data_IF_583635161962
#
_entry.id   IF_583635161962
#
_cell.length_a   1.000
_cell.length_b   1.000
_cell.length_c   1.000
_cell.angle_alpha   90.00
_cell.angle_beta   90.00
_cell.angle_gamma   90.00
#
_symmetry.space_group_name_H-M   'P 1'
#
loop_
_entity.id
_entity.type
_entity.pdbx_description
1 polymer ?
#
# COMPACT_ATOMS: atom_id res chain seq x y z
N UNK A 1 -15.50 17.32 14.37
CA UNK A 1 -14.97 16.92 12.86
C UNK A 1 -14.50 15.89 13.27
N UNK A 2 -14.25 14.57 12.49
CA UNK A 2 -13.84 13.01 12.84
C UNK A 2 -11.93 13.77 12.21
N UNK A 3 -11.27 12.91 13.61
CA UNK A 3 -9.71 13.02 12.91
C UNK A 3 -9.35 11.87 12.31
N UNK A 4 -8.65 11.63 11.37
CA UNK A 4 -7.25 10.44 10.87
C UNK A 4 -6.20 11.19 10.53
N UNK A 5 -5.46 10.02 11.62
CA UNK A 5 -3.92 10.15 11.23
C UNK A 5 -3.30 9.39 10.26
N UNK A 6 -2.66 9.43 9.66
CA UNK A 6 -2.40 8.92 8.39
C UNK A 6 -0.85 8.59 8.38
N UNK A 7 0.02 7.66 9.07
CA UNK A 7 1.22 7.59 9.27
C UNK A 7 1.37 7.25 7.34
N UNK A 8 2.62 7.86 7.00
CA UNK A 8 3.07 8.02 5.28
C UNK A 8 2.17 8.58 4.38
N UNK A 9 1.37 9.52 4.91
CA UNK A 9 0.29 10.49 4.61
C UNK A 9 1.06 10.90 3.21
N UNK A 10 2.13 11.27 3.07
CA UNK A 10 3.05 12.29 2.26
C UNK A 10 3.91 11.16 0.97
N UNK A 11 3.78 10.14 1.15
CA UNK A 11 4.04 9.22 0.21
C UNK A 11 3.21 8.82 -1.17
N UNK A 12 3.45 8.03 -1.65
CA UNK A 12 2.76 7.83 -3.51
C UNK A 12 1.16 7.69 -2.82
N UNK A 13 0.91 6.50 -2.23
CA UNK A 13 -0.31 6.38 -2.14
C UNK A 13 -0.65 6.93 -0.87
N UNK A 14 -0.22 7.37 0.12
CA UNK A 14 -0.58 8.27 0.85
C UNK A 14 -1.05 9.67 0.91
N UNK A 15 -0.45 10.08 -0.11
CA UNK A 15 -1.13 11.65 -1.18
C UNK A 15 -2.30 11.22 -1.30
N UNK A 16 -2.89 10.31 -2.08
CA UNK A 16 -3.98 10.13 -2.02
C UNK A 16 -5.09 9.64 -1.31
N UNK A 17 -4.77 9.16 -0.05
CA UNK A 17 -5.24 8.59 0.89
C UNK A 17 -5.94 10.21 2.04
N UNK A 18 -4.46 10.76 1.91
CA UNK A 18 -4.78 12.23 2.24
C UNK A 18 -5.87 13.08 2.06
N UNK A 19 -5.71 13.29 0.32
CA UNK A 19 -6.43 13.71 -0.58
C UNK A 19 -8.23 13.23 -0.54
N UNK A 20 -8.35 11.91 0.11
CA UNK A 20 -9.43 11.27 -0.10
C UNK A 20 -9.81 11.43 1.30
N UNK A 21 -9.62 12.17 2.43
CA UNK A 21 -10.44 12.32 3.79
C UNK A 21 -10.33 13.40 3.37
N UNK A 22 -9.35 14.33 3.12
CA UNK A 22 -9.63 16.09 2.98
C UNK A 22 -11.26 16.12 2.42
N UNK A 23 -11.24 15.60 0.86
CA UNK A 23 -11.79 16.31 0.10
C UNK A 23 -13.58 15.98 1.00
N UNK A 24 -13.84 14.53 1.82
CA UNK A 24 -14.40 13.70 2.44
C UNK A 24 -14.87 14.59 4.25
N UNK A 25 -14.23 15.80 4.14
CA UNK A 25 -14.18 16.53 5.27
C UNK A 25 -13.96 16.13 6.71
N UNK A 26 -12.49 15.09 6.73
CA UNK A 26 -11.88 14.89 7.83
C UNK A 26 -10.82 15.92 8.37
N UNK A 27 -10.40 15.89 9.61
CA UNK A 27 -9.53 17.05 9.73
C UNK A 27 -8.22 15.48 9.85
N UNK A 28 -6.80 16.10 9.06
CA UNK A 28 -6.11 15.09 8.30
C UNK A 28 -4.69 15.05 9.38
N UNK A 29 -4.55 14.49 9.69
CA UNK A 29 -2.83 14.25 10.36
C UNK A 29 -2.19 13.28 9.66
N UNK A 30 -0.92 13.78 9.41
CA UNK A 30 0.12 13.18 8.50
C UNK A 30 1.03 13.19 8.99
N UNK A 31 1.77 11.90 9.53
CA UNK A 31 3.33 11.68 9.60
C UNK A 31 4.46 12.42 8.77
N UNK A 32 5.73 12.60 9.70
CA UNK A 32 6.34 13.57 8.42
C UNK A 32 7.78 12.56 9.93
N UNK A 33 8.94 11.81 9.07
CA UNK A 33 9.83 11.87 9.91
C UNK A 33 10.86 12.91 10.35
N UNK A 34 10.75 14.08 9.66
CA UNK A 34 11.43 15.46 9.93
C UNK A 34 10.26 16.51 9.67
N UNK A 35 9.67 16.85 9.80
CA UNK A 35 9.38 18.68 9.61
C UNK A 35 9.83 19.48 8.92
N UNK A 36 11.23 19.45 9.37
CA UNK A 36 11.81 20.59 8.44
C UNK A 36 11.77 20.07 6.99
N UNK A 37 12.06 19.21 6.34
CA UNK A 37 11.59 18.23 5.14
C UNK A 37 10.60 18.95 3.99
N UNK A 38 10.23 19.91 4.52
CA UNK A 38 9.07 20.22 3.69
C UNK A 38 8.49 19.94 2.12
N UNK A 39 9.94 19.63 1.16
CA UNK A 39 9.50 19.17 -0.15
C UNK A 39 9.24 17.98 -0.15
N UNK A 40 9.44 16.97 1.25
CA UNK A 40 8.46 16.22 1.24
C UNK A 40 6.92 15.85 1.33
N UNK A 41 6.32 16.83 1.69
CA UNK A 41 4.62 17.20 1.85
C UNK A 41 4.26 18.69 1.54
N UNK A 42 5.10 19.26 1.30
CA UNK A 42 4.36 20.64 0.52
C UNK A 42 2.84 20.69 -0.28
N UNK A 43 3.25 19.55 -1.51
CA UNK A 43 2.35 19.09 -2.05
C UNK A 43 0.92 18.68 -1.69
N UNK A 44 1.00 18.28 -0.51
CA UNK A 44 -0.36 18.30 0.52
C UNK A 44 -1.17 19.61 0.66
N UNK A 45 -0.04 21.01 0.95
CA UNK A 45 -0.29 21.87 0.97
C UNK A 45 -1.37 22.88 0.21
N UNK A 46 -1.63 21.79 -1.28
CA UNK A 46 -2.02 22.30 -2.70
C UNK A 46 -3.34 21.60 -2.60
N UNK A 47 -3.70 20.91 -1.45
CA UNK A 47 -4.49 20.11 -1.74
C UNK A 47 -6.11 20.89 -1.53
N UNK A 48 -7.37 20.62 -1.79
CA UNK A 48 -8.50 21.55 -1.36
C UNK A 48 -8.83 20.84 0.30
N UNK A 49 -8.94 22.16 1.01
CA UNK A 49 -9.64 21.98 2.47
C UNK A 49 -7.96 21.69 3.14
N UNK A 50 -6.85 21.90 2.42
CA UNK A 50 -5.92 21.89 3.35
C UNK A 50 -5.81 22.82 4.68
N UNK A 51 -6.67 23.49 4.68
CA UNK A 51 -6.38 24.05 6.40
C UNK A 51 -6.77 23.36 7.33
N UNK A 52 -7.82 21.97 7.13
CA UNK A 52 -7.50 20.70 7.99
C UNK A 52 -6.55 19.90 8.03
N UNK A 53 -5.64 20.30 7.47
CA UNK A 53 -4.31 19.00 7.18
C UNK A 53 -3.44 19.73 8.13
N UNK A 54 -2.75 18.49 9.31
CA UNK A 54 -2.08 18.86 10.08
C UNK A 54 -0.73 17.86 9.53
N UNK A 55 0.36 18.37 10.02
CA UNK A 55 1.53 17.72 9.48
C UNK A 55 2.44 17.23 10.99
N UNK A 56 2.29 16.61 11.75
CA UNK A 56 3.21 16.04 12.89
C UNK A 56 4.77 15.45 12.37
N UNK A 57 5.78 15.33 13.50
CA UNK A 57 6.94 14.41 13.41
C UNK A 57 6.61 13.31 13.73
N UNK A 58 6.97 12.17 13.61
CA UNK A 58 7.22 10.95 13.94
C UNK A 58 7.89 9.97 13.51
N UNK A 59 8.79 9.33 14.84
CA UNK A 59 9.72 8.04 14.46
C UNK A 59 8.51 6.85 14.75
N UNK A 60 8.31 6.26 13.43
CA UNK A 60 7.53 5.10 13.72
C UNK A 60 8.25 4.02 14.76
N UNK A 61 9.36 4.04 15.38
CA UNK A 61 10.04 2.83 16.22
C UNK A 61 9.70 3.43 17.46
N UNK A 62 9.49 4.83 17.90
CA UNK A 62 9.31 5.84 19.07
C UNK A 62 7.58 5.61 19.77
N UNK A 63 7.53 4.62 20.61
CA UNK A 63 6.08 4.39 21.37
C UNK A 63 5.49 5.54 21.91
N UNK A 64 6.37 6.62 22.39
CA UNK A 64 5.52 7.56 22.69
C UNK A 64 5.45 8.51 21.55
N UNK A 65 6.04 8.73 20.71
CA UNK A 65 5.87 9.60 19.29
C UNK A 65 4.81 8.73 18.33
N UNK A 66 4.39 7.06 18.93
CA UNK A 66 3.21 6.75 18.66
C UNK A 66 2.01 7.01 19.31
N UNK A 67 2.06 6.77 20.16
CA UNK A 67 1.28 7.54 21.28
C UNK A 67 0.50 8.73 20.91
N UNK A 68 1.70 9.72 21.00
CA UNK A 68 1.39 11.10 20.72
C UNK A 68 0.86 11.39 19.73
N UNK A 69 0.94 10.60 18.44
CA UNK A 69 0.67 10.40 16.63
C UNK A 69 -0.86 10.15 16.94
N UNK A 70 -1.48 9.23 17.78
CA UNK A 70 -2.86 8.61 17.52
C UNK A 70 -3.99 9.15 18.65
N UNK A 71 -3.09 9.86 19.14
CA UNK A 71 -3.83 10.29 21.12
C UNK A 71 -5.18 11.07 20.67
N UNK A 72 -5.33 11.56 19.38
CA UNK A 72 -6.37 12.42 18.77
C UNK A 72 -7.29 12.04 17.92
N UNK A 73 -6.98 11.07 17.34
CA UNK A 73 -7.46 10.53 15.79
C UNK A 73 -8.25 8.91 16.33
N UNK A 74 -9.58 9.83 15.55
CA UNK A 74 -10.91 8.67 15.84
C UNK A 74 -10.41 7.19 14.81
N UNK A 75 -9.53 7.66 13.57
CA UNK A 75 -9.24 6.87 12.56
C UNK A 75 -7.95 6.53 12.14
N UNK A 76 -7.00 5.77 12.36
CA UNK A 76 -5.95 5.42 12.20
C UNK A 76 -5.57 4.68 10.95
N UNK A 77 -4.48 5.50 9.49
CA UNK A 77 -4.32 4.70 8.76
C UNK A 77 -2.72 4.35 8.65
N UNK A 78 -1.97 2.72 8.66
CA UNK A 78 -0.98 2.90 8.75
C UNK A 78 -0.39 2.75 7.36
N UNK A 79 0.44 3.34 6.82
CA UNK A 79 1.14 3.32 5.81
C UNK A 79 1.68 1.88 5.35
N UNK A 80 1.92 1.74 6.34
CA UNK A 80 3.31 0.71 5.92
C UNK A 80 4.93 0.99 6.78
N UNK A 81 5.32 -0.15 6.94
CA UNK A 81 6.87 -0.42 6.98
C UNK A 81 7.72 0.39 6.53
N UNK A 82 9.08 0.72 6.46
CA UNK A 82 9.96 1.57 5.83
C UNK A 82 10.01 0.14 4.54
N UNK A 83 10.19 0.92 3.29
CA UNK A 83 10.82 -0.01 2.14
C UNK A 83 12.28 0.66 2.15
N UNK A 84 12.97 -0.84 2.38
CA UNK A 84 14.03 -0.98 2.36
C UNK A 84 14.83 -2.21 1.65
N UNK A 85 15.26 -2.00 0.24
CA UNK A 85 15.84 -2.90 -0.44
C UNK A 85 16.58 -3.38 -0.45
N UNK A 86 17.93 -2.72 0.22
CA UNK A 86 19.26 -3.27 -0.03
C UNK A 86 19.65 -3.56 1.33
N UNK A 87 19.54 -4.75 1.76
CA UNK A 87 19.90 -5.33 3.06
C UNK A 87 20.74 -6.16 2.62
N UNK A 88 21.83 -6.44 3.78
CA UNK A 88 22.81 -7.58 4.32
C UNK A 88 22.15 -8.73 5.02
N UNK A 89 21.42 -8.16 5.89
CA UNK A 89 20.98 -8.96 6.91
C UNK A 89 19.59 -8.74 6.74
N UNK A 90 18.62 -9.69 6.50
CA UNK A 90 17.30 -9.33 6.08
C UNK A 90 16.58 -9.22 7.89
N UNK A 91 17.46 -10.61 8.43
CA UNK A 91 16.57 -10.81 9.72
C UNK A 91 16.70 -9.70 10.80
N UNK A 92 17.77 -9.10 10.89
CA UNK A 92 18.40 -7.34 11.72
C UNK A 92 17.92 -6.41 11.53
N UNK A 93 18.00 -6.42 9.95
CA UNK A 93 17.60 -4.89 9.46
C UNK A 93 16.53 -4.97 8.58
N UNK A 94 15.90 -5.56 8.65
CA UNK A 94 14.07 -5.57 8.07
C UNK A 94 12.86 -6.54 8.77
N UNK A 95 13.37 -7.84 9.26
CA UNK A 95 12.24 -8.63 9.63
C UNK A 95 12.02 -8.23 10.99
N UNK A 96 12.94 -8.04 12.00
CA UNK A 96 13.23 -7.61 13.35
C UNK A 96 12.50 -6.28 13.31
N UNK A 97 13.10 -5.16 13.11
CA UNK A 97 12.58 -3.70 12.59
C UNK A 97 10.58 -3.87 12.45
N UNK A 98 10.48 -4.71 11.04
CA UNK A 98 9.16 -4.90 11.25
C UNK A 98 8.31 -5.42 12.20
N UNK A 99 8.45 -6.68 13.12
CA UNK A 99 7.99 -7.27 14.05
C UNK A 99 7.75 -6.25 15.14
N UNK A 100 8.62 -5.53 15.97
CA UNK A 100 8.92 -4.18 16.58
C UNK A 100 8.04 -3.34 16.17
N UNK A 101 8.15 -2.86 15.07
CA UNK A 101 7.10 -1.41 14.66
C UNK A 101 5.96 -1.66 14.75
N UNK A 102 5.34 -2.87 14.02
CA UNK A 102 3.98 -3.48 14.00
C UNK A 102 3.45 -3.55 15.28
N UNK A 103 4.38 -4.36 16.32
CA UNK A 103 3.77 -4.76 17.90
C UNK A 103 3.38 -3.22 18.57
N UNK A 104 4.90 -2.83 18.53
CA UNK A 104 4.36 -1.41 18.64
C UNK A 104 3.78 -0.26 18.54
N UNK A 105 2.80 -0.19 17.30
CA UNK A 105 2.22 0.37 16.24
C UNK A 105 0.51 -0.14 17.39
N UNK A 106 0.90 -1.07 17.13
CA UNK A 106 -1.10 -2.06 17.31
C UNK A 106 -0.57 -2.16 18.90
N UNK A 107 0.09 -2.17 19.81
CA UNK A 107 0.14 -1.53 21.56
C UNK A 107 -0.50 0.16 21.74
N UNK A 108 -0.19 0.99 20.93
CA UNK A 108 -0.18 2.12 21.06
C UNK A 108 -1.72 2.82 20.66
N UNK A 109 -1.88 2.00 19.72
CA UNK A 109 -3.47 1.89 19.37
C UNK A 109 -4.18 1.17 20.20
N UNK A 110 -4.24 0.01 20.86
CA UNK A 110 -4.77 -0.52 22.00
C UNK A 110 -4.67 0.29 22.88
N UNK A 111 -3.75 1.17 23.09
CA UNK A 111 -4.36 1.72 24.74
C UNK A 111 -4.45 3.36 24.46
N UNK A 112 -4.65 3.61 23.67
CA UNK A 112 -5.50 4.80 23.14
C UNK A 112 -7.18 4.95 23.15
N UNK A 113 -7.66 5.56 23.85
CA UNK A 113 -9.04 5.80 23.79
C UNK A 113 -9.82 6.32 22.68
N UNK A 114 -11.04 6.04 22.42
CA UNK A 114 -11.56 7.17 20.99
C UNK A 114 -11.33 7.01 19.79
N UNK A 115 -10.10 5.80 19.80
CA UNK A 115 -9.98 5.28 18.04
C UNK A 115 -11.67 4.01 18.15
N UNK A 116 -12.11 4.24 16.84
CA UNK A 116 -12.59 3.37 16.19
C UNK A 116 -12.47 2.29 15.19
N UNK A 117 -11.98 2.64 13.88
CA UNK A 117 -11.02 1.80 13.10
C UNK A 117 -9.31 2.29 12.82
N UNK A 118 -9.22 1.00 12.70
CA UNK A 118 -7.28 1.04 12.21
C UNK A 118 -7.86 0.42 11.10
N UNK A 119 -6.81 0.76 9.79
CA UNK A 119 -7.09 0.13 8.57
C UNK A 119 -4.96 0.04 8.07
N UNK A 120 -4.52 -0.75 8.17
CA UNK A 120 -3.13 -1.22 7.48
C UNK A 120 -3.11 -1.00 6.04
N UNK A 121 -2.24 -0.90 5.29
CA UNK A 121 -1.74 -0.52 3.80
C UNK A 121 -0.85 -1.64 4.22
N UNK A 122 -1.26 -3.08 3.61
CA UNK A 122 -0.64 -4.59 3.78
C UNK A 122 -0.15 -4.26 2.22
N UNK A 123 0.20 -5.34 1.50
CA UNK A 123 0.44 -5.61 0.51
C UNK A 123 0.21 -7.15 -0.49
N UNK A 124 -0.32 -7.38 -1.14
CA UNK A 124 -0.40 -8.86 -1.97
C UNK A 124 0.74 -9.63 -1.44
N UNK A 125 1.57 -8.99 -1.18
CA UNK A 125 3.37 -10.11 -0.64
C UNK A 125 1.96 -10.63 0.44
N UNK A 126 1.78 -10.01 1.33
CA UNK A 126 0.55 -10.94 2.56
C UNK A 126 -0.19 -11.72 2.52
N UNK A 127 -0.18 -12.01 0.90
CA UNK A 127 -1.08 -13.79 0.65
C UNK A 127 0.03 -14.66 -0.55
N UNK A 128 0.82 -13.59 -1.39
CA UNK A 128 1.82 -14.13 -2.22
C UNK A 128 3.04 -13.58 -2.17
N UNK A 129 4.02 -13.85 -1.36
CA UNK A 129 5.28 -13.32 -1.59
C UNK A 129 6.48 -13.68 -2.59
N UNK A 130 5.76 -14.74 -3.54
CA UNK A 130 6.22 -14.57 -5.03
C UNK A 130 5.82 -13.53 -5.67
N UNK A 131 5.15 -12.91 -5.85
CA UNK A 131 4.60 -11.64 -6.39
C UNK A 131 5.43 -10.92 -7.18
N UNK A 132 5.80 -10.95 -8.58
CA UNK A 132 4.99 -11.04 -9.51
C UNK A 132 4.54 -12.42 -10.03
N UNK A 133 5.11 -13.27 -9.06
CA UNK A 133 5.00 -14.82 -9.69
C UNK A 133 3.91 -15.18 -9.37
N UNK A 134 3.26 -16.83 -9.73
CA UNK A 134 2.35 -17.09 -9.40
C UNK A 134 2.64 -17.91 -7.84
N UNK A 135 1.75 -17.83 -6.78
CA UNK A 135 1.88 -18.76 -5.46
C UNK A 135 2.15 -20.28 -5.55
N UNK A 136 2.85 -20.70 -4.81
CA UNK A 136 3.54 -21.96 -4.75
C UNK A 136 2.17 -23.01 -5.34
N UNK A 137 2.11 -24.05 -6.34
CA UNK A 137 1.73 -24.39 -6.72
C UNK A 137 0.68 -23.83 -7.92
N UNK A 138 0.53 -22.94 -8.45
CA UNK A 138 -0.46 -22.40 -9.28
C UNK A 138 0.13 -21.82 -10.34
N UNK A 139 -0.25 -22.15 -11.47
CA UNK A 139 0.02 -21.64 -12.76
C UNK A 139 0.25 -20.43 -13.63
N UNK A 140 0.56 -20.12 -14.23
CA UNK A 140 0.50 -18.50 -14.64
C UNK A 140 -0.70 -17.85 -14.92
N UNK A 141 -2.27 -18.98 -15.39
CA UNK A 141 -3.35 -18.38 -15.29
C UNK A 141 -4.05 -19.30 -14.71
N UNK A 142 -4.03 -19.37 -13.35
CA UNK A 142 -4.45 -19.75 -12.02
C UNK A 142 -4.81 -18.32 -11.81
N UNK A 143 -6.23 -18.46 -11.13
CA UNK A 143 -6.49 -17.31 -9.95
C UNK A 143 -6.35 -17.34 -8.54
N UNK A 144 -6.37 -15.94 -8.05
CA UNK A 144 -6.11 -15.98 -6.49
C UNK A 144 -6.74 -15.12 -5.90
N UNK A 145 -7.11 -15.46 -4.76
CA UNK A 145 -7.98 -14.63 -4.05
C UNK A 145 -8.35 -14.87 -2.49
N UNK A 146 -8.99 -14.23 -1.67
CA UNK A 146 -8.83 -14.44 -0.03
C UNK A 146 -8.96 -15.66 0.08
N UNK A 147 -9.40 -16.55 -0.20
CA UNK A 147 -9.93 -17.59 0.36
C UNK A 147 -8.58 -18.60 0.09
N UNK A 148 -7.76 -18.80 -1.01
CA UNK A 148 -6.82 -19.40 -1.71
C UNK A 148 -6.13 -19.49 -0.07
N UNK A 149 -4.63 -20.29 -0.06
CA UNK A 149 -3.86 -20.75 0.85
C UNK A 149 -2.54 -19.33 0.91
N UNK A 150 -2.35 -18.97 1.97
CA UNK A 150 -1.17 -17.60 1.88
C UNK A 150 0.11 -18.67 1.42
N UNK A 151 0.85 -18.16 0.80
CA UNK A 151 2.05 -18.22 0.50
C UNK A 151 3.54 -18.17 0.75
N UNK A 152 4.57 -18.20 1.11
CA UNK A 152 5.78 -17.68 1.72
C UNK A 152 6.74 -18.15 1.20
N UNK A 153 8.14 -17.99 0.87
CA UNK A 153 9.00 -18.99 0.57
C UNK A 153 10.52 -18.06 1.11
N UNK A 154 11.25 -18.49 1.94
CA UNK A 154 12.70 -18.21 1.94
C UNK A 154 13.41 -17.56 0.96
N UNK A 155 13.04 -18.24 -0.18
CA UNK A 155 13.70 -17.32 -1.67
C UNK A 155 13.35 -16.04 -2.34
N UNK A 156 12.02 -16.10 -1.44
CA UNK A 156 10.95 -14.50 -1.96
C UNK A 156 12.02 -13.16 -1.37
N UNK A 157 11.60 -12.24 -2.33
CA UNK A 157 12.79 -11.01 -1.96
C UNK A 157 12.21 -10.89 -0.62
N UNK A 158 13.76 -10.21 0.19
CA UNK A 158 13.40 -10.08 1.66
C UNK A 158 12.06 -8.56 2.39
N UNK A 159 11.85 -7.88 1.01
CA UNK A 159 10.82 -7.00 1.55
C UNK A 159 9.57 -7.72 1.31
N UNK A 160 9.31 -8.65 0.80
CA UNK A 160 8.05 -9.37 0.27
C UNK A 160 8.06 -10.16 1.55
N UNK A 161 8.53 -10.79 2.02
CA UNK A 161 8.54 -11.59 3.61
C UNK A 161 8.46 -11.14 4.86
N UNK A 162 9.01 -9.45 4.80
CA UNK A 162 8.87 -8.55 5.75
C UNK A 162 7.60 -7.87 5.70
N UNK A 163 6.47 -7.73 4.41
CA UNK A 163 5.02 -7.22 4.19
C UNK A 163 4.36 -8.54 4.45
N UNK A 164 4.62 -10.10 4.62
CA UNK A 164 3.72 -11.08 4.92
C UNK A 164 4.05 -11.22 6.63
N UNK A 165 5.40 -11.08 7.13
CA UNK A 165 5.55 -10.67 8.59
C UNK A 165 4.66 -10.06 9.13
N UNK A 166 4.48 -8.29 8.76
CA UNK A 166 3.45 -7.39 8.94
C UNK A 166 1.90 -7.73 9.59
N UNK A 167 1.77 -8.52 8.20
CA UNK A 167 1.01 -8.87 8.30
C UNK A 167 0.23 -10.13 8.89
N UNK A 168 1.10 -10.97 9.29
CA UNK A 168 0.89 -11.91 10.51
C UNK A 168 0.91 -11.79 11.71
N UNK A 169 1.74 -10.46 12.04
CA UNK A 169 1.56 -10.04 13.53
C UNK A 169 0.07 -9.18 13.60
N UNK A 170 -0.19 -8.28 12.20
CA UNK A 170 -1.68 -8.08 12.66
C UNK A 170 -2.61 -9.14 13.14
N UNK A 171 -2.76 -10.73 12.22
CA UNK A 171 -3.68 -11.07 11.95
C UNK A 171 -3.69 -11.72 13.65
N UNK A 172 -2.65 -12.21 14.39
CA UNK A 172 -1.83 -12.80 15.29
C UNK A 172 -2.52 -11.68 16.52
N UNK A 173 -2.05 -10.43 16.28
CA UNK A 173 -2.65 -9.29 17.05
C UNK A 173 -4.12 -9.68 17.22
N UNK A 174 -4.95 -9.51 15.96
CA UNK A 174 -6.50 -9.32 16.37
C UNK A 174 -6.84 -10.88 17.06
N UNK A 175 -6.27 -11.74 16.68
CA UNK A 175 -6.80 -13.47 17.38
C UNK A 175 -6.87 -12.84 18.79
N UNK A 176 -5.42 -12.96 19.12
CA UNK A 176 -5.26 -12.62 20.43
C UNK A 176 -5.92 -11.59 21.69
N UNK A 177 -6.56 -10.88 20.83
CA UNK A 177 -7.45 -9.61 21.53
C UNK A 177 -8.95 -9.51 20.84
N UNK A 178 -9.64 -10.24 21.21
CA UNK A 178 -10.98 -10.71 20.57
C UNK A 178 -11.73 -9.56 21.18
N UNK A 179 -11.84 -8.76 21.97
CA UNK A 179 -12.29 -7.80 22.87
C UNK A 179 -11.58 -6.33 22.34
N UNK A 180 -11.41 -6.06 20.83
CA UNK A 180 -10.83 -4.72 21.06
C UNK A 180 -12.06 -3.61 20.92
N UNK A 181 -11.94 -2.41 21.47
CA UNK A 181 -13.03 -1.79 21.14
C UNK A 181 -12.86 -0.73 19.69
N UNK A 182 -12.01 -1.31 19.09
CA UNK A 182 -12.24 -0.53 17.36
C UNK A 182 -12.15 -1.79 16.58
N UNK A 183 -12.41 -1.71 15.18
CA UNK A 183 -12.15 -1.98 14.32
C UNK A 183 -10.89 -2.26 13.54
N UNK A 184 -10.09 -3.19 13.35
CA UNK A 184 -8.71 -3.57 12.62
C UNK A 184 -9.13 -4.16 11.48
N UNK A 185 -9.06 -3.88 9.95
CA UNK A 185 -9.00 -4.04 8.42
C UNK A 185 -8.00 -4.00 7.65
N UNK A 186 -7.48 -4.92 6.91
CA UNK A 186 -6.08 -4.70 6.15
C UNK A 186 -6.67 -4.33 4.69
N UNK A 187 -5.89 -3.88 3.49
CA UNK A 187 -6.00 -3.73 2.35
C UNK A 187 -4.94 -3.56 2.01
N UNK A 188 -4.75 -5.08 0.85
CA UNK A 188 -3.61 -5.78 0.08
C UNK A 188 -3.58 -5.39 -1.42
N UNK A 189 -3.10 -3.83 -2.03
CA UNK A 189 -2.86 -3.88 -2.99
C UNK A 189 -2.05 -4.61 -4.25
N UNK A 190 -1.80 -4.96 -5.07
CA UNK A 190 -1.14 -5.60 -5.95
C UNK A 190 -0.15 -4.48 -6.55
N UNK A 191 0.31 -4.39 -7.65
CA UNK A 191 1.02 -3.26 -8.19
C UNK A 191 0.40 -1.84 -8.43
N UNK A 192 0.75 -1.15 -7.58
CA UNK A 192 -0.02 0.39 -7.82
C UNK A 192 0.34 0.86 -9.16
N UNK A 193 -0.57 1.38 -9.66
CA UNK A 193 0.20 2.64 -10.94
C UNK A 193 -1.05 3.72 -10.49
N UNK A 194 -0.35 4.52 -11.41
CA UNK A 194 -0.77 5.98 -11.35
C UNK A 194 0.60 7.16 -11.43
N UNK A 195 -0.53 8.22 -11.59
CA UNK A 195 0.92 9.54 -11.49
C UNK A 195 1.09 9.68 -10.08
N UNK A 196 1.77 10.59 -9.48
CA UNK A 196 2.61 11.30 -8.33
C UNK A 196 1.29 12.09 -8.14
N UNK A 197 2.08 12.76 -6.97
CA UNK A 197 0.75 13.73 -6.69
C UNK A 197 2.27 14.77 -6.18
N UNK A 198 3.42 13.99 -5.93
CA UNK A 198 4.52 15.04 -5.98
C UNK A 198 5.82 14.59 -6.70
N UNK A 199 6.74 15.54 -6.39
CA UNK A 199 8.28 15.08 -7.40
C UNK A 199 8.63 14.22 -6.61
N UNK A 200 8.61 13.34 -5.99
CA UNK A 200 9.55 12.12 -5.31
C UNK A 200 9.89 11.21 -6.09
N UNK A 201 10.93 11.32 -6.08
CA UNK A 201 11.70 9.60 -6.79
C UNK A 201 11.50 7.91 -5.83
N UNK A 202 11.20 8.30 -4.41
CA UNK A 202 11.41 7.86 -3.32
C UNK A 202 10.77 6.59 -3.36
N UNK A 203 9.94 6.49 -4.58
CA UNK A 203 8.27 5.31 -4.84
C UNK A 203 8.86 4.39 -5.91
N UNK A 204 8.38 3.16 -5.41
CA UNK A 204 9.12 1.91 -6.41
C UNK A 204 8.15 1.99 -6.48
N UNK A 205 6.82 1.82 -7.02
CA UNK A 205 5.74 1.70 -8.25
C UNK A 205 6.04 3.12 -9.13
N UNK A 206 6.57 4.37 -8.77
CA UNK A 206 7.13 5.38 -9.84
C UNK A 206 8.04 4.73 -10.44
N UNK A 207 9.00 4.48 -9.74
CA UNK A 207 10.60 3.45 -10.47
C UNK A 207 10.49 2.90 -11.46
N UNK A 208 9.47 1.90 -11.39
CA UNK A 208 9.41 0.74 -11.65
C UNK A 208 8.48 1.05 -12.79
N UNK A 209 7.87 1.97 -12.64
CA UNK A 209 6.89 2.29 -13.96
C UNK A 209 7.52 3.23 -14.84
N UNK A 210 8.56 3.76 -14.73
CA UNK A 210 9.38 4.73 -15.05
C UNK A 210 10.91 3.82 -16.21
N UNK A 211 11.48 2.71 -15.21
CA UNK A 211 12.07 1.43 -15.46
C UNK A 211 11.32 0.74 -17.11
N UNK A 212 9.75 0.60 -16.80
CA UNK A 212 9.20 -0.28 -17.36
C UNK A 212 9.02 0.42 -18.59
N UNK A 213 8.92 1.87 -18.82
CA UNK A 213 8.89 2.92 -19.83
C UNK A 213 9.64 2.86 -20.44
N UNK A 214 11.08 3.12 -19.96
CA UNK A 214 11.95 3.49 -20.73
C UNK A 214 12.50 2.43 -21.49
N UNK A 215 12.61 1.02 -20.64
CA UNK A 215 13.41 -0.63 -20.84
C UNK A 215 14.40 -0.65 -20.18
N UNK A 216 14.67 0.30 -19.09
CA UNK A 216 16.18 0.27 -18.11
C UNK A 216 16.14 -0.93 -17.41
N UNK A 217 16.81 -1.64 -17.21
CA UNK A 217 17.05 -2.60 -16.57
C UNK A 217 18.20 -2.63 -15.58
N UNK A 218 18.14 -1.87 -14.40
CA UNK A 218 19.55 -1.49 -13.87
C UNK A 218 20.14 -2.85 -13.10
N UNK A 219 19.89 -4.04 -13.00
CA UNK A 219 20.09 -5.34 -12.31
C UNK A 219 19.71 -6.41 -12.98
N UNK A 220 20.21 -7.40 -12.50
CA UNK A 220 19.39 -8.80 -13.42
C UNK A 220 18.07 -9.10 -12.74
N UNK A 221 17.71 -8.98 -11.27
CA UNK A 221 16.26 -9.27 -11.53
C UNK A 221 15.53 -8.41 -12.16
N UNK A 222 15.73 -7.00 -12.75
CA UNK A 222 14.62 -6.35 -13.69
C UNK A 222 14.98 -6.63 -15.22
N UNK A 223 16.34 -7.27 -15.34
CA UNK A 223 16.59 -8.08 -16.61
C UNK A 223 15.39 -9.20 -17.20
N UNK A 224 15.38 -10.05 -16.28
CA UNK A 224 14.77 -11.18 -15.86
C UNK A 224 13.50 -11.36 -15.80
N UNK A 225 12.26 -10.20 -15.52
CA UNK A 225 11.14 -9.61 -15.54
C UNK A 225 10.88 -9.08 -16.89
N UNK A 226 12.14 -8.52 -17.91
CA UNK A 226 11.93 -8.39 -19.39
C UNK A 226 11.79 -9.69 -19.91
N UNK A 227 13.16 -10.34 -20.30
CA UNK A 227 13.33 -11.69 -20.59
C UNK A 227 12.52 -12.62 -20.47
N UNK A 228 11.68 -12.56 -19.66
CA UNK A 228 10.61 -13.32 -19.24
C UNK A 228 8.79 -12.85 -20.00
N UNK A 229 9.17 -11.86 -20.09
CA UNK A 229 8.08 -10.69 -20.35
C UNK A 229 7.04 -11.32 -18.88
N UNK A 230 6.98 -11.08 -18.01
CA UNK A 230 6.37 -11.35 -16.76
C UNK A 230 5.11 -10.38 -16.91
N UNK A 231 3.85 -10.90 -16.17
CA UNK A 231 2.67 -10.56 -16.00
C UNK A 231 2.27 -9.85 -14.84
N UNK A 232 2.32 -8.57 -14.63
CA UNK A 232 2.13 -8.07 -13.46
C UNK A 232 0.36 -7.30 -12.92
N UNK A 233 -0.39 -7.86 -11.93
CA UNK A 233 -1.69 -7.93 -11.82
C UNK A 233 -1.40 -6.48 -10.80
N UNK A 234 -1.82 -5.08 -12.03
CA UNK A 234 -2.00 -3.95 -11.05
C UNK A 234 -3.27 -3.16 -10.93
N UNK A 235 -3.05 -2.54 -10.27
CA UNK A 235 -4.24 -1.22 -9.13
C UNK A 235 -4.29 0.09 -9.68
N UNK A 236 -5.15 0.48 -9.86
CA UNK A 236 -4.79 2.39 -9.78
C UNK A 236 -4.54 3.18 -8.13
N UNK A 237 -3.63 4.10 -7.90
CA UNK A 237 -3.73 4.44 -6.80
C UNK A 237 -4.86 4.71 -6.02
N UNK A 238 -5.93 5.88 -7.32
CA UNK A 238 -6.85 6.42 -6.99
C UNK A 238 -8.08 5.01 -6.09
N UNK A 239 -7.91 4.25 -6.84
CA UNK A 239 -8.98 2.90 -6.40
C UNK A 239 -8.57 2.79 -5.31
N UNK A 240 -6.95 2.24 -4.64
CA UNK A 240 -6.19 2.03 -3.46
C UNK A 240 -6.67 2.93 -2.91
N UNK A 241 -6.81 4.54 -2.56
CA UNK A 241 -6.80 5.24 -1.91
C UNK A 241 -8.22 5.37 -1.39
N UNK A 242 -8.89 5.07 -2.08
CA UNK A 242 -10.58 5.02 -2.25
C UNK A 242 -11.43 3.75 -1.41
N UNK A 243 -10.66 2.63 -1.76
CA UNK A 243 -10.54 1.49 -1.06
C UNK A 243 -10.30 1.30 0.80
N UNK A 244 -9.38 2.12 0.69
CA UNK A 244 -8.79 2.52 1.79
C UNK A 244 -10.17 3.54 2.57
N UNK A 245 -10.78 4.51 2.09
CA UNK A 245 -11.31 5.32 2.64
C UNK A 245 -12.35 5.00 2.53
N UNK A 246 -12.94 3.97 2.07
CA UNK A 246 -14.27 3.25 2.22
C UNK A 246 -13.74 1.99 3.60
N UNK A 247 -13.00 1.43 3.84
CA UNK A 247 -12.85 0.33 4.63
C UNK A 247 -12.85 0.86 5.59
N UNK A 248 -12.31 1.94 5.67
CA UNK A 248 -11.75 2.57 7.30
C UNK A 248 -13.44 3.49 7.89
N UNK A 249 -14.78 3.91 6.66
CA UNK A 249 -15.59 4.47 7.03
C UNK A 249 -16.84 3.33 7.32
N UNK A 250 -16.79 2.05 6.65
CA UNK A 250 -17.41 1.10 6.65
C UNK A 250 -17.10 0.39 7.90
N UNK A 251 -18.61 -0.20 8.90
CA UNK A 251 -18.70 -0.53 9.89
C UNK A 251 -18.47 -2.09 9.50
N UNK A 252 -18.37 -3.28 10.38
CA UNK A 252 -18.37 -4.73 10.27
C UNK A 252 -17.04 -5.46 9.63
N UNK A 253 -16.18 -4.63 9.36
CA UNK A 253 -15.02 -5.17 8.71
C UNK A 253 -13.93 -5.80 9.77
N UNK A 254 -13.98 -6.33 10.87
CA UNK A 254 -12.76 -6.15 11.92
C UNK A 254 -12.45 -7.64 11.20
N UNK A 255 -10.98 -7.69 11.05
CA UNK A 255 -10.55 -9.01 10.70
C UNK A 255 -10.01 -9.21 8.81
N UNK A 256 -11.16 -8.04 8.00
CA UNK A 256 -10.89 -8.58 7.24
C UNK A 256 -9.74 -8.09 6.46
N UNK A 257 -8.92 -8.10 5.46
CA UNK A 257 -7.80 -8.14 4.51
C UNK A 257 -8.10 -8.28 2.71
N UNK A 258 -8.71 -7.29 2.21
CA UNK A 258 -8.69 -6.97 0.74
C UNK A 258 -7.58 -7.13 0.12
N UNK A 259 -8.07 -7.85 -0.58
CA UNK A 259 -7.13 -7.85 -2.06
C UNK A 259 -7.20 -6.95 -3.25
N UNK A 260 -6.92 -5.80 -3.38
CA UNK A 260 -7.16 -5.18 -4.32
C UNK A 260 -6.09 -4.77 -5.84
N UNK A 261 -7.00 -5.57 -6.62
CA UNK A 261 -6.31 -5.65 -8.42
C UNK A 261 -7.31 -5.44 -9.21
N UNK A 262 -6.64 -4.60 -10.33
CA UNK A 262 -7.75 -4.44 -11.51
C UNK A 262 -7.84 -5.59 -12.59
N UNK A 263 -6.04 -5.44 -13.39
CA UNK A 263 -6.46 -5.97 -14.29
C UNK A 263 -5.19 -6.48 -14.37
N UNK A 264 -4.44 -7.83 -15.07
CA UNK A 264 -3.37 -8.08 -15.51
C UNK A 264 -2.77 -8.27 -16.81
N UNK A 265 -1.54 -7.49 -16.99
CA UNK A 265 -0.56 -7.31 -17.98
C UNK A 265 0.68 -7.61 -17.98
N UNK A 266 0.82 -8.22 -19.54
CA UNK A 266 2.37 -8.22 -19.56
C UNK A 266 3.19 -7.16 -19.67
N UNK A 267 5.19 -7.39 -18.90
CA UNK A 267 5.35 -6.27 -18.65
C UNK A 267 5.67 -5.26 -20.29
N UNK A 268 5.68 -6.28 -21.19
CA UNK A 268 5.91 -5.49 -22.97
C UNK A 268 4.15 -4.28 -22.92
N UNK A 269 3.18 -5.09 -22.50
CA UNK A 269 2.21 -4.22 -22.85
C UNK A 269 1.78 -3.33 -22.06
N UNK A 270 2.42 -3.40 -20.45
CA UNK A 270 2.84 -2.12 -19.62
C UNK A 270 3.37 -1.28 -20.70
N UNK A 271 4.61 -1.55 -21.16
CA UNK A 271 5.20 -0.63 -21.89
C UNK A 271 4.67 0.04 -23.06
N UNK A 272 4.03 -0.41 -23.80
CA UNK A 272 3.12 -0.27 -24.30
C UNK A 272 2.26 1.40 -23.86
N UNK A 273 1.42 0.97 -23.07
CA UNK A 273 0.84 1.50 -22.12
C UNK A 273 1.20 3.08 -21.84
N UNK A 274 2.53 2.83 -21.02
CA UNK A 274 2.84 3.64 -20.34
C UNK A 274 3.33 4.73 -21.69
N UNK A 275 3.93 4.11 -22.86
CA UNK A 275 4.14 4.89 -24.18
C UNK A 275 2.82 5.72 -25.00
N UNK A 276 1.60 5.34 -24.39
CA UNK A 276 0.73 5.68 -25.11
C UNK A 276 0.33 4.87 -25.85
N UNK A 277 0.54 3.76 -26.13
CA UNK A 277 0.24 2.68 -27.64
C UNK A 277 -0.72 1.46 -26.76
N UNK A 278 -1.47 1.41 -27.72
CA UNK A 278 -2.63 0.19 -27.09
C UNK A 278 -1.71 -1.29 -27.08
N UNK A 279 -2.28 -1.70 -26.36
CA UNK A 279 -1.89 -2.86 -25.54
C UNK A 279 -2.15 -4.16 -26.85
N UNK A 280 -1.29 -5.33 -27.14
CA UNK A 280 -1.47 -6.08 -28.04
C UNK A 280 -2.08 -7.45 -27.25
N UNK A 281 -2.36 -7.33 -25.84
CA UNK A 281 -3.17 -8.98 -25.48
C UNK A 281 -4.48 -7.98 -24.65
N UNK A 282 -5.38 -8.86 -23.80
CA UNK A 282 -6.54 -8.41 -24.12
C UNK A 282 -6.41 -8.55 -22.13
N UNK A 283 -6.80 -8.05 -21.45
CA UNK A 283 -6.30 -7.79 -19.46
C UNK A 283 -6.66 -9.33 -19.44
N UNK A 284 -5.90 -10.31 -18.30
CA UNK A 284 -6.23 -11.29 -17.42
C UNK A 284 -6.51 -11.04 -15.99
N UNK A 285 -7.06 -11.91 -15.32
CA UNK A 285 -7.56 -11.67 -14.28
C UNK A 285 -7.23 -12.52 -13.36
N UNK A 286 -5.91 -12.08 -13.03
CA UNK A 286 -4.98 -13.34 -11.74
C UNK A 286 -5.37 -13.13 -10.32
N UNK A 287 -5.29 -11.64 -9.96
CA UNK A 287 -5.49 -11.66 -8.81
C UNK A 287 -7.48 -10.87 -8.44
N UNK A 288 -8.19 -11.78 -7.86
CA UNK A 288 -9.81 -11.68 -8.08
C UNK A 288 -10.10 -10.14 -6.71
N UNK A 289 -10.89 -9.40 -7.04
CA UNK A 289 -11.49 -8.68 -6.34
C UNK A 289 -12.67 -8.71 -5.66
N UNK A 290 -13.40 -9.25 -5.65
CA UNK A 290 -15.10 -10.05 -5.51
C UNK A 290 -14.87 -9.60 -3.93
N UNK A 291 -14.10 -9.92 -3.12
CA UNK A 291 -14.55 -9.53 -1.88
C UNK A 291 -14.78 -7.67 -1.97
N UNK A 292 -13.47 -7.25 -1.87
CA UNK A 292 -13.65 -5.82 -2.34
C UNK A 292 -14.93 -5.06 -2.83
N UNK A 293 -15.25 -5.50 -3.95
CA UNK A 293 -16.60 -5.13 -4.90
C UNK A 293 -17.27 -5.18 -3.97
N UNK A 294 -18.28 -6.34 -3.31
CA UNK A 294 -19.02 -6.48 -2.39
C UNK A 294 -18.73 -5.76 -1.35
N UNK A 295 -17.88 -6.34 -0.40
CA UNK A 295 -18.04 -5.28 0.78
C UNK A 295 -17.98 -4.19 0.83
N UNK A 296 -16.87 -2.97 -0.12
CA UNK A 296 -16.68 -1.67 0.02
C UNK A 296 -17.17 -0.90 -1.12
N UNK A 297 -18.18 -2.12 -2.08
CA UNK A 297 -18.89 -1.52 -3.16
C UNK A 297 -18.08 -0.70 -3.98
N UNK A 298 -16.80 -1.65 -4.00
CA UNK A 298 -15.73 -0.91 -5.48
C UNK A 298 -16.17 -0.94 -6.51
N UNK A 299 -15.83 -0.08 -7.60
CA UNK A 299 -15.29 -0.61 -8.83
C UNK A 299 -14.31 -0.19 -9.32
N UNK A 300 -13.11 -0.75 -9.87
CA UNK A 300 -11.79 -0.82 -10.53
C UNK A 300 -11.97 -0.27 -11.67
N UNK A 301 -10.97 0.68 -12.01
CA UNK A 301 -10.69 1.56 -13.02
C UNK A 301 -9.90 0.13 -14.37
N UNK A 302 -10.46 0.54 -15.41
CA UNK A 302 -9.13 0.07 -16.02
C UNK A 302 -7.56 0.45 -16.33
N UNK A 303 -6.37 -0.63 -15.87
CA UNK A 303 -5.15 -0.44 -16.17
C UNK A 303 -5.00 0.61 -17.29
N UNK A 304 -5.08 0.36 -18.34
CA UNK A 304 -4.81 1.08 -19.35
C UNK A 304 -5.08 3.09 -18.96
N UNK A 305 -6.07 3.53 -18.32
CA UNK A 305 -6.37 4.71 -18.13
C UNK A 305 -5.43 4.96 -16.82
N UNK A 306 -4.93 4.26 -16.06
CA UNK A 306 -3.91 4.67 -14.76
C UNK A 306 -2.44 4.55 -15.66
N UNK A 307 -2.28 3.68 -16.61
CA UNK A 307 -0.67 3.75 -16.88
C UNK A 307 -0.59 4.54 -18.08
N UNK A 308 -1.78 5.04 -18.99
CA UNK A 308 -1.78 6.41 -20.16
C UNK A 308 -1.36 7.53 -18.96
N UNK A 309 -2.02 7.69 -18.11
CA UNK A 309 -1.93 8.83 -17.36
C UNK A 309 -0.46 9.28 -16.55
N UNK A 310 0.45 8.44 -16.32
CA UNK A 310 1.51 7.92 -15.95
C UNK A 310 2.62 9.24 -16.55
N UNK A 311 3.36 10.27 -15.55
CA UNK A 311 4.06 11.34 -15.67
C UNK A 311 5.13 10.66 -14.57
N UNK A 312 6.35 10.80 -15.22
CA UNK A 312 7.76 10.48 -14.44
C UNK A 312 8.24 11.96 -14.21
N UNK A 313 8.75 12.64 -13.05
CA UNK A 313 8.68 14.06 -13.04
C UNK A 313 10.15 14.08 -13.17
N UNK A 314 11.13 14.28 -14.15
CA UNK A 314 12.48 14.93 -14.38
C UNK A 314 12.90 15.77 -13.76
N UNK A 315 13.87 16.07 -12.98
CA UNK A 315 14.56 17.21 -12.91
C UNK A 315 14.55 18.09 -13.61
#
# INVERSE_FOLDING_TARGET
>A
MKKVGIIGGSGFIGSYITKAFLDNGYGVKVSATDITREDKYQHLMALNQAENLYVSELNVEDKVALADFVSDCDIVIHGGTPFILDVQDPQTELFDPTIIGTENFLEAIKNTPGIEKVVFIASVAAWNTNFPMPAGGKSLTDTFDENDTKFTSPASHPYAQAKFIANQTVEKFIKDNPNLSFEISSVSPVFVSGKSMSNREDSTSTGLQFLIKNKIAPDDFIQALYDNNVSFAIVAVEDVAKAIYKTAITKGLHGKNYLLSSETYSISDMNLMLNQEEPKEKPAIIYKNDLAKKDLNMNFKPVKECLFNFKYITK
#
